data_IF_742298447862
#
_entry.id   IF_742298447862
#
_cell.length_a   1.000
_cell.length_b   1.000
_cell.length_c   1.000
_cell.angle_alpha   90.00
_cell.angle_beta   90.00
_cell.angle_gamma   90.00
#
_symmetry.space_group_name_H-M   'P 1'
#
loop_
_entity.id
_entity.type
_entity.pdbx_description
1 polymer ?
#
# COMPACT_ATOMS: atom_id res chain seq x y z
N UNK A 1 -1.35 -19.70 -19.70
CA UNK A 1 -1.04 -17.93 -19.44
C UNK A 1 -1.45 -18.01 -18.41
N UNK A 2 -0.35 -17.53 -17.62
CA UNK A 2 -0.27 -17.18 -16.11
C UNK A 2 -0.76 -15.24 -16.18
N UNK A 3 -1.10 -15.01 -17.47
CA UNK A 3 -1.43 -13.60 -16.86
C UNK A 3 -2.46 -13.09 -16.15
N UNK A 4 -3.96 -14.50 -15.76
CA UNK A 4 -4.92 -13.84 -14.64
C UNK A 4 -3.88 -13.43 -13.69
N UNK A 5 -3.04 -14.44 -12.95
CA UNK A 5 -2.44 -14.57 -11.84
C UNK A 5 -1.92 -13.15 -11.49
N UNK A 6 -1.01 -12.18 -12.55
CA UNK A 6 -0.45 -10.94 -12.53
C UNK A 6 -1.52 -9.93 -12.70
N UNK A 7 -3.07 -10.21 -12.48
CA UNK A 7 -3.93 -9.27 -12.22
C UNK A 7 -3.95 -9.08 -10.96
N UNK A 8 -3.48 -10.00 -9.90
CA UNK A 8 -3.93 -9.72 -8.53
C UNK A 8 -2.46 -9.27 -7.59
N UNK A 9 -1.36 -9.28 -8.27
CA UNK A 9 0.35 -9.13 -7.99
C UNK A 9 0.09 -7.83 -7.66
N UNK A 10 1.51 -7.09 -6.62
CA UNK A 10 2.07 -5.93 -6.94
C UNK A 10 2.32 -5.29 -8.38
N UNK A 11 1.56 -4.36 -8.69
CA UNK A 11 1.94 -3.63 -10.16
C UNK A 11 3.52 -3.28 -10.70
N UNK A 12 3.89 -3.39 -11.51
CA UNK A 12 5.58 -3.66 -11.85
C UNK A 12 5.07 -2.17 -12.74
N UNK A 13 5.45 -1.31 -12.04
CA UNK A 13 5.85 0.02 -13.02
C UNK A 13 6.48 0.96 -12.10
N UNK A 14 7.19 2.05 -12.87
CA UNK A 14 7.44 3.12 -12.38
C UNK A 14 7.49 4.28 -11.97
N UNK A 15 7.38 4.61 -10.66
CA UNK A 15 7.03 5.81 -10.48
C UNK A 15 7.64 6.61 -9.37
N UNK A 16 7.76 8.09 -9.49
CA UNK A 16 8.63 8.90 -9.09
C UNK A 16 8.57 9.46 -7.33
N UNK A 17 9.16 9.27 -6.57
CA UNK A 17 9.68 9.57 -5.44
C UNK A 17 10.15 11.56 -5.24
N UNK A 18 9.48 12.46 -4.20
CA UNK A 18 9.96 13.48 -3.96
C UNK A 18 11.82 13.73 -4.05
N UNK A 19 12.88 12.53 -3.95
CA UNK A 19 13.87 12.95 -3.65
C UNK A 19 14.03 12.50 -5.22
N UNK A 20 13.37 12.45 -6.38
CA UNK A 20 14.02 11.84 -7.73
C UNK A 20 14.07 11.03 -8.10
N UNK A 21 13.98 9.90 -6.85
CA UNK A 21 14.59 8.60 -7.54
C UNK A 21 13.37 7.71 -8.13
N UNK A 22 12.77 7.02 -8.49
CA UNK A 22 11.84 5.90 -8.74
C UNK A 22 11.93 4.82 -8.01
N UNK A 23 10.84 4.51 -8.00
CA UNK A 23 10.41 3.27 -6.94
C UNK A 23 9.17 2.50 -7.83
N UNK A 24 9.54 1.43 -7.88
CA UNK A 24 8.53 0.07 -8.21
C UNK A 24 8.16 -1.00 -7.56
N UNK A 25 6.49 -0.61 -6.69
CA UNK A 25 6.31 -1.24 -5.74
C UNK A 25 6.59 -2.90 -6.08
N UNK A 26 6.91 -3.92 -7.38
CA UNK A 26 6.77 -4.65 -7.02
C UNK A 26 8.43 -5.49 -6.69
N UNK A 27 8.80 -3.99 -6.29
CA UNK A 27 10.60 -4.37 -5.65
C UNK A 27 10.09 -4.96 -4.18
N UNK A 28 8.77 -4.26 -3.69
CA UNK A 28 9.02 -4.92 -2.54
C UNK A 28 8.48 -6.48 -2.02
N UNK A 29 8.21 -7.18 -3.13
CA UNK A 29 8.03 -8.51 -3.07
C UNK A 29 8.90 -9.26 -2.23
N UNK A 30 8.48 -9.97 -1.37
CA UNK A 30 9.34 -10.53 -0.05
C UNK A 30 9.17 -10.05 0.99
N UNK A 31 8.50 -8.89 0.92
CA UNK A 31 8.18 -8.35 2.48
C UNK A 31 6.21 -7.93 2.46
N UNK A 32 5.50 -7.99 3.18
CA UNK A 32 4.25 -7.27 3.31
C UNK A 32 4.17 -5.68 3.18
N UNK A 33 3.41 -5.48 2.03
CA UNK A 33 3.16 -4.23 1.58
C UNK A 33 2.12 -3.36 1.79
N UNK A 34 1.78 -2.20 1.86
CA UNK A 34 0.81 -1.62 2.41
C UNK A 34 0.92 -0.17 1.66
N UNK A 35 -0.23 -0.34 0.28
CA UNK A 35 -0.07 0.76 -0.38
C UNK A 35 -1.56 1.53 0.04
N UNK A 36 -1.22 3.45 0.55
CA UNK A 36 -1.99 3.84 0.81
C UNK A 36 -2.42 4.87 0.27
N UNK A 37 -3.61 4.97 -0.61
CA UNK A 37 -3.94 6.24 -1.19
C UNK A 37 -4.73 7.43 -0.18
N UNK A 38 -3.47 8.33 -0.43
CA UNK A 38 -4.22 9.16 0.41
C UNK A 38 -5.74 10.39 0.17
N UNK A 39 -6.94 10.62 0.88
CA UNK A 39 -7.70 11.39 0.23
C UNK A 39 -7.20 12.83 -0.10
N UNK A 40 -7.85 12.94 -0.80
CA UNK A 40 -7.44 14.74 -1.82
C UNK A 40 -7.66 15.71 -0.46
N UNK A 41 -8.60 15.53 0.04
CA UNK A 41 -9.29 16.81 0.75
C UNK A 41 -7.26 16.54 2.34
N UNK A 42 -6.58 17.64 1.83
CA UNK A 42 -5.36 18.18 2.78
C UNK A 42 -5.25 17.46 4.20
N UNK A 43 -6.47 18.15 5.11
CA UNK A 43 -6.59 17.64 6.51
C UNK A 43 -6.92 16.04 6.71
N UNK A 44 -7.67 15.13 5.77
CA UNK A 44 -8.19 14.27 6.15
C UNK A 44 -7.14 13.10 5.35
N UNK A 45 -5.69 13.49 4.23
CA UNK A 45 -4.74 13.47 4.72
C UNK A 45 -3.84 13.11 5.29
N UNK A 46 -3.69 14.09 5.97
CA UNK A 46 -3.00 14.62 7.32
C UNK A 46 -3.38 13.78 7.87
N UNK A 47 -4.41 13.28 8.56
CA UNK A 47 -4.93 12.31 9.45
C UNK A 47 -5.08 11.27 8.94
N UNK A 48 -4.73 10.35 8.19
CA UNK A 48 -4.94 9.10 7.94
C UNK A 48 -2.81 8.64 8.05
N UNK A 49 -1.98 9.78 6.92
CA UNK A 49 -1.04 9.11 7.41
C UNK A 49 -0.28 9.55 8.50
N UNK A 50 -0.87 10.85 9.32
CA UNK A 50 -0.82 10.52 10.76
C UNK A 50 -0.92 9.12 11.66
N UNK A 51 -2.06 8.80 11.18
CA UNK A 51 -2.71 7.32 11.87
C UNK A 51 -1.68 6.32 11.56
N UNK A 52 -1.10 6.17 10.25
CA UNK A 52 -0.20 4.96 9.74
C UNK A 52 1.24 5.56 10.29
N UNK A 53 1.75 6.31 10.20
CA UNK A 53 2.89 6.74 11.09
C UNK A 53 2.63 6.23 12.49
N UNK A 54 1.86 6.67 12.82
CA UNK A 54 1.67 6.21 14.47
C UNK A 54 1.82 4.83 15.03
N UNK A 55 1.67 3.87 13.96
CA UNK A 55 1.79 2.39 13.90
C UNK A 55 3.20 2.03 13.32
N UNK A 56 3.81 2.90 12.73
CA UNK A 56 4.97 2.43 12.14
C UNK A 56 5.80 1.78 12.54
N UNK A 57 6.27 1.49 14.29
CA UNK A 57 6.96 0.46 14.85
C UNK A 57 6.21 -0.61 14.52
N UNK A 58 5.03 -0.74 14.74
CA UNK A 58 4.48 -2.24 14.21
C UNK A 58 4.49 -2.99 12.70
N UNK A 59 4.27 -1.90 11.85
CA UNK A 59 4.52 -2.72 10.93
C UNK A 59 5.90 -2.78 10.66
N UNK A 60 6.97 -2.67 11.33
CA UNK A 60 8.00 -2.74 10.96
C UNK A 60 8.46 -4.51 11.78
N UNK A 61 8.19 -4.51 12.35
CA UNK A 61 8.00 -5.62 13.36
C UNK A 61 7.33 -6.77 12.68
N UNK A 62 6.29 -6.20 11.74
CA UNK A 62 5.68 -7.28 10.56
C UNK A 62 6.42 -7.78 9.05
N UNK A 63 7.85 -6.71 9.33
CA UNK A 63 8.63 -6.55 8.19
C UNK A 63 7.69 -6.23 6.93
N UNK A 64 6.34 -5.11 6.99
CA UNK A 64 6.23 -4.47 6.30
C UNK A 64 6.54 -3.09 5.87
N UNK A 65 6.11 -2.51 4.78
CA UNK A 65 6.59 -1.20 4.06
C UNK A 65 5.42 -0.82 4.08
N UNK A 66 5.57 0.35 4.09
CA UNK A 66 4.31 1.54 3.73
C UNK A 66 4.77 2.65 2.42
N UNK A 67 3.33 2.13 1.54
CA UNK A 67 3.71 3.39 0.45
C UNK A 67 2.30 4.15 0.51
N UNK A 68 2.91 5.50 0.53
CA UNK A 68 2.13 6.32 0.99
C UNK A 68 1.48 7.17 -0.74
N UNK A 69 0.75 7.12 -1.22
CA UNK A 69 0.59 7.93 -2.33
C UNK A 69 0.09 9.49 -2.32
N UNK A 70 0.30 10.13 -3.41
CA UNK A 70 -0.33 11.89 -2.97
C UNK A 70 -0.09 12.15 -4.52
N UNK A 71 -1.12 13.28 -4.86
CA UNK A 71 -1.29 14.00 -5.75
C UNK A 71 0.23 14.79 -6.20
N UNK A 72 0.59 15.16 -5.14
CA UNK A 72 1.66 16.39 -5.51
C UNK A 72 2.74 15.67 -4.31
N UNK A 73 3.78 16.05 -4.52
CA UNK A 73 4.98 15.79 -4.03
C UNK A 73 5.91 16.57 -3.02
N UNK A 74 4.85 17.80 -2.81
CA UNK A 74 5.22 19.22 -2.10
C UNK A 74 6.58 18.26 -0.71
N UNK A 75 5.51 17.42 0.06
CA UNK A 75 6.30 17.42 1.39
C UNK A 75 6.23 15.66 1.09
N UNK A 76 7.08 15.50 0.29
CA UNK A 76 7.09 13.91 0.62
C UNK A 76 8.58 13.71 1.00
N UNK A 77 8.70 12.50 2.57
CA UNK A 77 10.16 12.56 2.54
C UNK A 77 10.22 10.94 2.50
N UNK A 78 11.38 10.42 2.41
CA UNK A 78 11.68 8.74 2.52
C UNK A 78 12.41 8.68 3.98
N UNK A 79 11.43 8.04 4.72
CA UNK A 79 12.22 7.64 5.70
C UNK A 79 12.46 6.32 6.10
N UNK A 80 13.31 5.88 5.88
CA UNK A 80 14.13 4.34 5.53
C UNK A 80 13.85 3.92 6.75
N UNK A 81 13.82 4.52 8.14
CA UNK A 81 13.69 3.78 9.27
C UNK A 81 12.30 3.27 9.69
N UNK A 82 11.47 4.23 8.88
CA UNK A 82 10.40 3.62 9.60
C UNK A 82 9.55 2.86 8.56
N UNK A 83 9.84 2.42 6.84
CA UNK A 83 9.50 2.06 6.17
C UNK A 83 8.50 2.30 5.96
N UNK A 84 8.78 3.82 5.50
CA UNK A 84 7.56 4.81 4.61
C UNK A 84 7.85 5.57 3.60
N UNK A 85 7.78 5.07 2.55
CA UNK A 85 7.85 5.96 1.13
C UNK A 85 6.69 6.50 1.13
N UNK A 86 6.90 7.87 0.16
CA UNK A 86 5.78 8.79 0.09
C UNK A 86 6.25 9.08 -1.70
N UNK A 87 5.20 8.21 -2.26
CA UNK A 87 5.01 8.41 -3.95
C UNK A 87 4.22 9.65 -4.15
N UNK A 88 4.91 10.49 -5.49
CA UNK A 88 3.98 11.81 -6.23
C UNK A 88 3.58 11.02 -7.16
N UNK A 89 2.03 11.03 -7.41
CA UNK A 89 1.26 10.08 -8.92
C UNK A 89 0.84 10.94 -8.89
N UNK A 90 0.84 12.50 -9.60
CA UNK A 90 0.16 13.30 -10.15
C UNK A 90 -0.49 12.67 -11.41
N UNK A 91 -0.28 12.49 -11.95
CA UNK A 91 -0.89 11.50 -13.54
C UNK A 91 -1.95 10.40 -12.82
N UNK A 92 -2.17 9.79 -11.97
CA UNK A 92 -2.64 9.17 -11.04
C UNK A 92 -2.62 7.41 -12.12
N UNK A 93 -1.24 7.18 -12.41
CA UNK A 93 -1.19 6.29 -13.08
C UNK A 93 -0.75 5.19 -12.16
N UNK A 94 -0.29 5.12 -11.09
CA UNK A 94 -0.06 4.24 -9.51
C UNK A 94 -1.54 4.28 -9.60
N UNK A 95 -2.25 5.08 -9.14
CA UNK A 95 -3.87 4.46 -9.08
C UNK A 95 -4.91 3.74 -9.77
N UNK A 96 -4.40 4.16 -11.33
CA UNK A 96 -5.18 3.44 -12.17
C UNK A 96 -4.76 1.69 -12.10
N UNK A 97 -3.57 1.24 -11.38
CA UNK A 97 -2.71 0.33 -11.56
C UNK A 97 -2.93 -0.44 -10.78
N UNK A 98 -3.33 0.06 -9.44
CA UNK A 98 -3.90 -0.41 -7.97
C UNK A 98 -5.32 -0.82 -8.05
N UNK A 99 -6.10 0.42 -8.70
CA UNK A 99 -7.73 0.39 -8.77
C UNK A 99 -8.05 -0.68 -9.65
N UNK A 100 -7.06 -1.30 -10.75
CA UNK A 100 -7.70 -2.24 -11.86
C UNK A 100 -7.60 -3.61 -11.15
N UNK A 101 -6.66 -3.86 -9.88
CA UNK A 101 -6.75 -4.94 -8.98
C UNK A 101 -7.80 -5.81 -8.41
N UNK A 102 -8.74 -4.38 -8.10
CA UNK A 102 -10.03 -4.89 -7.34
C UNK A 102 -11.11 -4.89 -8.16
N UNK A 103 -12.22 -5.64 -7.80
CA UNK A 103 -13.12 -6.11 -8.27
C UNK A 103 -14.13 -5.23 -8.91
N UNK A 104 -14.47 -4.55 -8.35
CA UNK A 104 -14.66 -3.55 -9.16
C UNK A 104 -13.93 -1.81 -9.52
N UNK A 105 -13.45 -1.81 -10.05
CA UNK A 105 -11.85 -0.88 -10.25
C UNK A 105 -13.55 0.90 -10.18
N UNK A 106 -14.31 0.12 -11.48
CA UNK A 106 -15.30 1.53 -11.68
C UNK A 106 -16.14 1.95 -10.07
N UNK A 107 -15.62 1.46 -8.91
CA UNK A 107 -16.52 1.73 -7.92
C UNK A 107 -15.43 2.62 -6.90
N UNK A 108 -14.25 2.45 -7.56
CA UNK A 108 -13.12 3.17 -6.40
C UNK A 108 -13.04 4.26 -6.58
N UNK A 109 -13.16 5.37 -5.34
CA UNK A 109 -13.00 6.87 -6.04
C UNK A 109 -11.43 7.50 -5.50
N UNK A 110 -11.13 7.82 -6.39
CA UNK A 110 -9.54 8.73 -5.51
C UNK A 110 -9.49 10.01 -4.41
N UNK A 111 -10.57 10.31 -4.77
CA UNK A 111 -10.60 11.19 -3.72
C UNK A 111 -10.64 11.01 -2.21
N UNK A 112 -11.44 9.54 -2.07
CA UNK A 112 -12.09 9.18 -1.00
C UNK A 112 -10.51 8.13 -0.37
N UNK A 113 -9.71 7.80 -1.23
CA UNK A 113 -8.43 7.21 -0.52
C UNK A 113 -8.73 5.74 -0.24
N UNK A 114 -8.11 5.12 -0.50
CA UNK A 114 -7.84 3.22 -0.43
C UNK A 114 -6.80 2.91 0.27
N UNK A 115 -6.66 1.56 0.78
CA UNK A 115 -5.31 1.09 1.42
C UNK A 115 -5.70 -0.49 0.57
N UNK A 116 -4.22 -0.94 0.32
CA UNK A 116 -4.28 -2.04 -0.51
C UNK A 116 -3.05 -3.07 0.91
N UNK A 117 -3.24 -4.19 1.06
CA UNK A 117 -2.58 -4.86 1.33
C UNK A 117 -1.72 -5.79 0.90
N UNK A 118 -0.52 -6.15 0.41
CA UNK A 118 -0.05 -7.17 -0.47
C UNK A 118 0.60 -8.21 0.78
N UNK A 119 0.61 -9.41 0.06
CA UNK A 119 1.43 -10.63 0.98
C UNK A 119 2.67 -10.75 0.70
N UNK A 120 3.63 -11.04 1.09
CA UNK A 120 4.91 -11.34 0.97
C UNK A 120 5.26 -11.73 -0.54
N UNK A 121 4.63 -13.00 -1.17
CA UNK A 121 4.39 -13.53 -2.38
C UNK A 121 3.95 -12.61 -3.39
N UNK A 122 3.67 -11.15 -3.17
CA UNK A 122 2.87 -10.12 -4.01
C UNK A 122 1.85 -10.39 -4.08
N UNK A 123 1.03 -11.11 -3.66
CA UNK A 123 -0.40 -11.00 -3.94
C UNK A 123 -1.25 -10.14 -3.27
N UNK A 124 -1.93 -9.78 -3.62
CA UNK A 124 -3.40 -8.97 -3.45
C UNK A 124 -4.24 -9.27 -2.49
N UNK A 125 -3.97 -8.84 -1.16
CA UNK A 125 -4.83 -9.99 0.21
C UNK A 125 -5.68 -9.31 0.15
N UNK A 126 -5.86 -7.82 0.66
CA UNK A 126 -7.35 -7.47 0.83
C UNK A 126 -7.13 -6.17 0.51
N UNK A 127 -8.16 -5.00 0.12
CA UNK A 127 -8.17 -3.81 -0.12
C UNK A 127 -9.40 -2.98 0.66
N UNK A 128 -9.10 -2.04 1.35
CA UNK A 128 -10.30 -0.97 1.91
C UNK A 128 -10.51 0.03 0.58
N UNK A 129 -11.48 0.52 0.98
CA UNK A 129 -11.84 2.42 0.05
C UNK A 129 -12.39 2.94 1.49
N UNK A 130 -11.80 4.01 1.34
CA UNK A 130 -11.79 5.14 2.22
C UNK A 130 -10.91 5.34 3.26
N UNK A 131 -10.77 5.86 4.20
CA UNK A 131 -10.07 5.76 5.16
C UNK A 131 -10.36 5.65 6.53
N UNK A 132 -9.72 4.99 7.66
CA UNK A 132 -9.92 4.86 8.75
C UNK A 132 -9.45 3.32 9.11
N UNK A 133 -8.92 2.91 8.31
CA UNK A 133 -8.31 1.49 8.20
C UNK A 133 -7.33 1.01 9.33
N UNK A 134 -6.73 1.02 9.33
CA UNK A 134 -5.33 1.16 9.90
C UNK A 134 -5.44 0.27 10.87
N UNK A 135 -5.98 -0.16 12.07
CA UNK A 135 -6.52 -0.62 12.62
C UNK A 135 -7.01 -2.24 12.12
N UNK A 136 -7.65 -2.29 11.31
CA UNK A 136 -7.62 -3.39 10.33
C UNK A 136 -6.76 -3.82 9.74
N UNK A 137 -6.02 -2.78 8.64
CA UNK A 137 -4.50 -3.55 8.23
C UNK A 137 -3.33 -4.20 9.49
N UNK A 138 -3.59 -4.09 10.50
CA UNK A 138 -2.64 -4.43 11.47
C UNK A 138 -3.35 -5.82 12.01
N UNK A 139 -4.86 -5.95 11.82
CA UNK A 139 -5.13 -7.21 12.81
C UNK A 139 -4.56 -7.91 11.76
N UNK A 140 -5.06 -7.96 10.06
CA UNK A 140 -4.76 -8.78 8.54
C UNK A 140 -2.95 -8.98 9.11
N UNK A 141 -2.16 -8.07 9.19
CA UNK A 141 -0.87 -8.31 9.39
C UNK A 141 -0.36 -9.33 10.57
N UNK A 142 -0.81 -9.18 11.43
CA UNK A 142 -1.23 -9.74 12.69
C UNK A 142 -1.73 -11.44 12.43
N UNK A 143 -2.49 -11.80 11.88
CA UNK A 143 -3.32 -12.92 11.68
C UNK A 143 -2.68 -13.68 10.38
N UNK A 144 -2.48 -13.63 9.34
CA UNK A 144 -1.82 -14.49 8.25
C UNK A 144 -1.13 -14.94 8.18
N UNK A 145 -0.44 -14.80 9.26
CA UNK A 145 1.27 -15.35 9.55
C UNK A 145 1.06 -16.84 10.10
N UNK A 146 -0.36 -16.37 11.24
CA UNK A 146 -0.29 -17.75 11.32
C UNK A 146 -1.02 -18.98 10.95
N UNK A 147 -1.47 -19.14 9.64
CA UNK A 147 -1.81 -19.63 8.88
C UNK A 147 -0.87 -20.74 8.20
N UNK A 148 0.11 -20.14 8.51
CA UNK A 148 0.99 -20.68 7.53
C UNK A 148 1.66 -21.84 8.55
N UNK A 149 1.34 -22.01 9.25
CA UNK A 149 1.51 -22.27 9.59
C UNK A 149 1.37 -23.84 9.96
N UNK A 150 0.86 -23.52 10.08
CA UNK A 150 0.33 -24.45 9.93
C UNK A 150 0.64 -24.88 9.50
N UNK A 151 0.54 -24.70 8.65
CA UNK A 151 0.27 -24.60 8.28
C UNK A 151 0.90 -25.61 8.39
N UNK A 152 0.92 -25.49 8.21
CA UNK A 152 1.53 -26.46 8.62
C UNK A 152 1.43 -27.33 9.61
N UNK A 153 1.03 -26.97 9.37
CA UNK A 153 0.83 -27.29 9.60
C UNK A 153 1.21 -27.92 9.28
N UNK A 154 1.48 -27.93 9.20
CA UNK A 154 1.29 -28.30 9.03
C UNK A 154 1.49 -28.42 8.63
#
# INVERSE_FOLDING_TARGET
MSTTSLRYGIPDLELGCASGKKINPSSFIGHELVALFCPLEPSAAARETAAYRHHCAEFAQRDAWLLTFADSCADVAVDGESRLVTIADPDRHGWVAFRDLTDHPEEMDRSSGATFLFTRGGGLHRYWHGTGHVDEVLAELRTPSSEHPHQLAG
#
